data_IF_571445641142
#
_entry.id   IF_571445641142
#
_cell.length_a   1.000
_cell.length_b   1.000
_cell.length_c   1.000
_cell.angle_alpha   90.00
_cell.angle_beta   90.00
_cell.angle_gamma   90.00
#
_symmetry.space_group_name_H-M   'P 1'
#
loop_
_entity.id
_entity.type
_entity.pdbx_description
1 polymer ?
#
# COMPACT_ATOMS: atom_id res chain seq x y z
N UNK A 1 77.47 -5.93 -17.39
CA UNK A 1 76.81 -5.04 -17.46
C UNK A 1 75.59 -5.37 -16.46
N UNK A 2 76.00 -5.40 -14.85
CA UNK A 2 76.25 -4.29 -14.16
C UNK A 2 74.75 -3.00 -13.99
N UNK A 3 75.07 -2.54 -13.13
CA UNK A 3 75.04 -3.14 -11.57
C UNK A 3 73.82 -2.25 -10.55
N UNK A 4 73.37 -3.46 -9.34
CA UNK A 4 73.54 -3.03 -8.17
C UNK A 4 72.54 -1.82 -7.15
N UNK A 5 71.76 -1.96 -6.09
CA UNK A 5 71.95 -1.05 -5.33
C UNK A 5 70.34 -0.25 -4.95
N UNK A 6 69.92 -0.07 -3.42
CA UNK A 6 70.46 -0.03 -2.42
C UNK A 6 69.31 -0.10 -1.57
N UNK A 7 69.44 -0.26 -0.34
CA UNK A 7 68.45 -1.20 0.79
C UNK A 7 69.18 -0.26 2.08
N UNK A 8 68.32 0.16 2.77
CA UNK A 8 68.37 0.85 4.51
C UNK A 8 68.05 2.35 4.20
N UNK A 9 67.47 2.49 5.61
CA UNK A 9 67.45 2.34 7.43
C UNK A 9 66.74 2.79 8.33
N UNK A 10 66.41 2.48 9.24
CA UNK A 10 65.80 3.12 10.39
C UNK A 10 66.68 4.56 10.44
N UNK A 11 65.90 5.26 11.28
CA UNK A 11 66.39 6.05 13.09
C UNK A 11 65.32 6.62 13.80
N UNK A 12 65.49 6.54 14.96
CA UNK A 12 64.95 6.84 15.97
C UNK A 12 64.64 8.27 16.52
N UNK A 13 63.61 8.53 17.02
CA UNK A 13 63.27 10.10 17.88
C UNK A 13 62.37 9.60 18.92
N UNK A 14 62.48 9.47 20.39
CA UNK A 14 62.23 9.82 21.28
C UNK A 14 61.97 11.46 22.02
N UNK A 15 60.92 11.74 22.35
CA UNK A 15 60.86 12.91 22.93
C UNK A 15 59.09 12.69 23.44
N UNK A 16 59.41 13.28 24.55
CA UNK A 16 57.89 13.02 25.86
C UNK A 16 56.93 13.56 26.44
N UNK A 17 55.78 13.16 27.05
CA UNK A 17 54.46 13.34 27.25
C UNK A 17 54.22 15.41 27.25
N UNK A 18 53.04 15.53 26.69
CA UNK A 18 52.29 16.10 27.09
C UNK A 18 50.73 16.01 27.67
N UNK A 19 50.55 16.33 29.38
CA UNK A 19 49.58 16.43 30.28
C UNK A 19 48.39 17.27 29.65
N UNK A 20 47.48 16.58 29.59
CA UNK A 20 45.59 16.88 29.37
C UNK A 20 45.84 18.63 29.66
N UNK A 21 44.94 18.93 28.69
CA UNK A 21 44.00 19.87 28.63
C UNK A 21 42.24 19.35 28.80
N UNK A 22 40.93 19.20 29.84
CA UNK A 22 39.84 19.26 29.89
C UNK A 22 39.50 20.41 29.06
N UNK A 23 38.08 19.79 28.45
CA UNK A 23 38.02 20.61 27.47
C UNK A 23 36.55 20.01 26.37
N UNK A 24 35.47 19.08 27.04
CA UNK A 24 34.30 19.78 27.31
C UNK A 24 33.17 20.35 26.25
N UNK A 25 32.19 18.73 26.22
CA UNK A 25 30.79 19.41 26.26
C UNK A 25 30.25 19.71 24.49
N UNK A 26 30.61 19.64 23.57
CA UNK A 26 30.13 20.06 22.23
C UNK A 26 29.56 19.21 21.39
N UNK A 27 30.16 17.82 21.69
CA UNK A 27 29.64 16.56 20.48
C UNK A 27 27.99 16.08 20.95
N UNK A 28 27.85 16.31 22.20
CA UNK A 28 25.90 15.48 22.47
C UNK A 28 24.86 16.45 21.62
N UNK A 29 25.23 17.54 21.43
CA UNK A 29 23.74 18.24 20.47
C UNK A 29 23.58 18.27 19.58
N UNK A 30 24.65 17.53 18.15
CA UNK A 30 24.13 17.46 16.88
C UNK A 30 23.55 16.02 16.85
N UNK A 31 24.09 14.54 17.78
CA UNK A 31 23.03 13.42 17.71
C UNK A 31 21.52 13.79 18.47
N UNK A 32 21.20 14.91 19.08
CA UNK A 32 20.23 14.66 19.80
C UNK A 32 19.40 15.64 18.53
N UNK A 33 19.75 16.26 17.68
CA UNK A 33 18.96 17.11 16.34
C UNK A 33 18.43 16.09 15.35
N UNK A 34 19.49 14.76 14.94
CA UNK A 34 19.05 13.94 14.02
C UNK A 34 17.96 13.18 14.46
N UNK A 35 18.06 12.29 16.07
CA UNK A 35 17.29 11.49 16.97
C UNK A 35 15.88 12.37 16.87
N UNK A 36 15.59 13.44 17.08
CA UNK A 36 14.31 14.33 17.38
C UNK A 36 13.78 14.50 15.88
N UNK A 37 14.38 14.28 14.41
CA UNK A 37 13.89 14.84 12.93
C UNK A 37 13.31 13.46 13.13
N UNK A 38 14.10 12.20 12.79
CA UNK A 38 13.31 10.83 12.98
C UNK A 38 11.98 10.35 13.81
N UNK A 39 11.72 11.11 15.04
CA UNK A 39 10.60 10.75 15.97
C UNK A 39 9.46 11.57 15.77
N UNK A 40 9.05 12.27 14.74
CA UNK A 40 8.54 12.81 14.48
C UNK A 40 7.86 12.37 13.12
N UNK A 41 7.53 11.30 12.40
CA UNK A 41 7.56 11.42 11.12
C UNK A 41 6.41 10.69 10.26
N UNK A 42 6.19 9.22 11.53
CA UNK A 42 5.11 8.25 11.36
C UNK A 42 3.74 8.79 11.44
N UNK A 43 3.70 9.45 12.47
CA UNK A 43 2.57 10.00 13.01
C UNK A 43 2.11 11.39 12.49
N UNK A 44 2.63 12.11 11.38
CA UNK A 44 2.52 13.23 10.15
C UNK A 44 1.96 12.46 9.28
N UNK A 45 1.96 11.57 9.14
CA UNK A 45 1.57 10.83 7.68
C UNK A 45 0.54 10.42 7.34
N UNK A 46 0.18 9.53 8.98
CA UNK A 46 -1.71 9.16 9.37
C UNK A 46 -1.96 10.57 9.25
N UNK A 47 -1.17 11.97 9.93
CA UNK A 47 -2.04 13.20 10.04
C UNK A 47 -2.90 13.73 8.73
N UNK A 48 -1.94 13.61 7.87
CA UNK A 48 -2.52 13.75 6.15
C UNK A 48 -3.42 13.41 5.70
N UNK A 49 -3.49 11.88 5.68
CA UNK A 49 -4.21 11.08 5.19
C UNK A 49 -5.76 10.91 5.64
N UNK A 50 -5.49 11.60 7.41
CA UNK A 50 -6.35 11.22 7.92
C UNK A 50 -7.40 12.67 8.06
N UNK A 51 -6.53 13.89 7.18
CA UNK A 51 -7.32 15.24 7.00
C UNK A 51 -8.16 14.88 5.49
N UNK A 52 -8.04 14.80 4.74
CA UNK A 52 -8.35 13.93 3.71
C UNK A 52 -9.74 12.85 3.97
N UNK A 53 -9.50 12.06 5.00
CA UNK A 53 -10.49 11.29 5.26
C UNK A 53 -11.35 11.64 6.47
N UNK A 54 -11.19 12.84 7.04
CA UNK A 54 -12.03 13.68 7.81
C UNK A 54 -13.20 14.10 6.81
N UNK A 55 -12.57 15.25 6.14
CA UNK A 55 -13.39 15.93 4.95
C UNK A 55 -13.86 15.13 4.07
N UNK A 56 -13.57 13.76 3.55
CA UNK A 56 -14.70 13.10 2.57
C UNK A 56 -15.65 12.74 3.44
N UNK A 57 -15.26 12.28 5.39
CA UNK A 57 -16.49 11.79 5.74
C UNK A 57 -17.13 12.79 6.06
N UNK A 58 -17.07 14.04 6.23
CA UNK A 58 -18.05 14.91 6.50
C UNK A 58 -18.38 15.00 5.41
N UNK A 59 -18.27 15.21 4.42
CA UNK A 59 -19.19 15.28 2.92
C UNK A 59 -20.44 14.29 2.80
N UNK A 60 -19.49 12.95 2.79
CA UNK A 60 -20.08 11.82 2.42
C UNK A 60 -20.86 11.13 3.16
N UNK A 61 -20.89 10.74 4.79
CA UNK A 61 -21.18 10.07 5.53
C UNK A 61 -22.14 10.21 6.55
N UNK A 62 -23.01 9.07 6.26
CA UNK A 62 -24.53 9.37 6.78
C UNK A 62 -24.11 9.74 9.12
N UNK A 63 -22.66 9.38 9.51
CA UNK A 63 -21.63 9.60 10.43
C UNK A 63 -22.11 11.11 10.87
N UNK A 64 -22.27 12.09 9.42
CA UNK A 64 -21.92 13.24 9.74
C UNK A 64 -23.03 13.99 9.17
N UNK A 65 -24.35 13.46 8.95
CA UNK A 65 -25.30 14.24 7.78
C UNK A 65 -26.00 14.91 9.13
N UNK A 66 -26.57 14.46 10.65
CA UNK A 66 -27.14 15.29 11.57
C UNK A 66 -26.20 16.84 11.50
N UNK A 67 -24.63 16.43 11.92
CA UNK A 67 -23.68 18.30 11.81
C UNK A 67 -24.06 18.78 10.47
N UNK A 68 -23.52 18.29 9.04
CA UNK A 68 -24.17 19.17 7.95
C UNK A 68 -25.32 19.65 7.70
N UNK A 69 -26.69 19.00 8.25
CA UNK A 69 -27.92 19.29 8.13
C UNK A 69 -28.21 20.71 9.07
N UNK A 70 -27.45 20.63 10.06
CA UNK A 70 -27.45 21.97 11.16
C UNK A 70 -26.71 22.88 10.62
N UNK A 71 -25.81 22.86 9.84
CA UNK A 71 -25.29 24.10 8.98
C UNK A 71 -26.11 24.34 7.11
N UNK A 72 -27.06 23.71 7.31
CA UNK A 72 -27.65 24.19 5.63
C UNK A 72 -26.97 23.18 4.71
N UNK A 73 -26.43 22.06 5.07
CA UNK A 73 -25.31 21.50 3.68
C UNK A 73 -25.52 20.02 3.94
N UNK A 74 -25.80 19.84 2.40
CA UNK A 74 -26.10 17.95 2.49
C UNK A 74 -25.06 17.24 1.77
N UNK A 75 -25.22 16.26 1.67
CA UNK A 75 -24.08 15.38 1.36
C UNK A 75 -23.77 15.98 -0.49
N UNK A 76 -22.28 15.71 -0.84
CA UNK A 76 -21.61 16.07 -2.20
C UNK A 76 -20.76 14.28 -2.08
N UNK A 77 -20.72 14.63 -3.41
CA UNK A 77 -19.86 13.40 -4.28
C UNK A 77 -18.59 13.41 -3.37
N UNK A 78 -17.81 12.64 -3.31
CA UNK A 78 -16.35 11.85 -2.98
C UNK A 78 -15.03 12.93 -3.65
N UNK A 79 -14.53 13.59 -3.34
CA UNK A 79 -13.24 13.97 -3.65
C UNK A 79 -12.15 13.11 -4.04
N UNK A 80 -12.37 11.97 -4.59
CA UNK A 80 -11.53 10.35 -4.08
C UNK A 80 -11.11 10.54 -5.78
N UNK A 81 -9.51 10.96 -5.56
CA UNK A 81 -8.42 10.76 -6.72
C UNK A 81 -8.25 9.06 -7.60
N UNK A 82 -9.54 8.52 -8.32
CA UNK A 82 -8.95 7.39 -8.76
C UNK A 82 -8.25 6.89 -9.72
N UNK A 83 -7.93 8.08 -10.65
CA UNK A 83 -6.93 8.02 -11.87
C UNK A 83 -5.32 7.16 -10.51
N UNK A 84 -4.66 8.32 -9.49
CA UNK A 84 -3.88 8.28 -8.91
C UNK A 84 -3.86 6.64 -7.86
N UNK A 85 -5.02 6.81 -7.17
CA UNK A 85 -5.72 5.80 -6.20
C UNK A 85 -5.34 4.35 -6.99
N UNK A 86 -6.43 4.00 -8.20
CA UNK A 86 -5.71 2.47 -9.09
C UNK A 86 -4.62 2.89 -10.08
N UNK A 87 -4.38 3.79 -10.46
CA UNK A 87 -3.22 3.89 -11.45
C UNK A 87 -2.15 3.48 -10.87
N UNK A 88 -1.71 4.45 -9.83
CA UNK A 88 -0.36 3.87 -8.67
C UNK A 88 -0.92 2.84 -8.03
N UNK A 89 -1.64 2.23 -7.73
CA UNK A 89 -1.67 1.38 -6.73
C UNK A 89 -0.76 0.56 -6.67
N UNK A 90 0.35 -0.02 -7.79
CA UNK A 90 1.67 -0.53 -7.48
C UNK A 90 2.40 0.10 -6.66
N UNK A 91 2.21 1.13 -6.39
CA UNK A 91 3.20 1.92 -5.55
C UNK A 91 3.26 1.38 -3.86
N UNK A 92 3.85 2.13 -2.99
CA UNK A 92 3.94 1.75 -1.46
C UNK A 92 3.06 2.42 -0.77
N UNK A 93 1.84 1.74 -0.25
CA UNK A 93 0.57 2.32 0.46
C UNK A 93 0.93 3.31 1.55
N UNK A 94 1.82 3.29 2.00
CA UNK A 94 2.24 3.83 3.09
C UNK A 94 3.67 4.68 2.65
N UNK A 95 3.85 5.63 1.73
CA UNK A 95 4.33 6.25 1.41
C UNK A 95 4.07 7.86 1.31
N UNK A 96 5.68 8.93 2.13
CA UNK A 96 5.42 10.07 2.12
C UNK A 96 5.98 10.86 1.24
N UNK A 97 6.98 10.35 0.58
CA UNK A 97 7.28 10.69 -0.67
C UNK A 97 6.45 12.09 -1.65
N UNK A 98 7.21 13.10 -1.65
CA UNK A 98 6.19 14.48 -2.34
C UNK A 98 6.34 14.01 -3.59
N UNK A 99 5.16 14.35 -4.13
CA UNK A 99 4.65 14.50 -5.57
C UNK A 99 4.77 13.08 -6.19
N UNK A 100 5.78 12.06 -5.80
CA UNK A 100 6.04 10.69 -6.64
C UNK A 100 5.13 9.52 -5.69
N UNK A 101 5.06 9.61 -4.36
CA UNK A 101 4.52 8.87 -3.31
C UNK A 101 2.41 8.97 -3.37
N UNK A 102 2.18 7.87 -2.53
CA UNK A 102 0.87 8.24 -1.83
C UNK A 102 0.35 9.31 -0.92
N UNK A 103 1.25 10.30 -1.16
CA UNK A 103 1.01 11.34 0.11
C UNK A 103 0.00 11.67 0.24
N UNK A 104 -1.16 11.86 -0.41
CA UNK A 104 -2.56 12.22 0.25
C UNK A 104 -3.46 11.41 -0.46
N UNK A 105 -3.20 10.49 -1.42
CA UNK A 105 -4.11 9.62 -1.87
C UNK A 105 -4.78 8.04 -1.14
N UNK A 106 -3.83 8.13 -0.25
CA UNK A 106 -4.08 6.57 0.55
C UNK A 106 -5.37 6.51 1.64
N UNK A 107 -6.23 7.57 1.78
CA UNK A 107 -6.95 7.42 2.30
C UNK A 107 -8.40 6.96 2.26
N UNK A 108 -8.64 6.35 1.00
CA UNK A 108 -9.62 5.60 0.98
C UNK A 108 -9.32 4.14 1.90
N UNK A 109 -8.29 3.77 2.14
CA UNK A 109 -7.60 2.86 3.03
C UNK A 109 -8.35 2.88 4.36
N UNK A 110 -8.39 4.05 4.82
CA UNK A 110 -8.87 4.67 6.21
C UNK A 110 -10.31 4.64 5.83
N UNK A 111 -11.18 4.72 4.97
CA UNK A 111 -12.62 4.60 4.73
C UNK A 111 -13.01 3.04 4.70
N UNK A 112 -12.23 2.39 4.23
CA UNK A 112 -12.21 0.97 3.57
C UNK A 112 -12.77 0.45 5.56
N UNK A 113 -11.20 0.67 6.10
CA UNK A 113 -11.08 0.40 7.86
C UNK A 113 -12.37 0.30 8.63
N UNK A 114 -12.74 1.81 8.13
CA UNK A 114 -13.73 2.51 9.15
C UNK A 114 -15.55 1.81 9.09
N UNK A 115 -15.52 1.53 7.56
CA UNK A 115 -16.55 0.86 7.13
C UNK A 115 -16.99 -0.33 7.29
N UNK A 116 -15.41 -1.06 7.53
CA UNK A 116 -15.14 -2.79 7.52
C UNK A 116 -16.59 -3.19 6.84
N UNK A 117 -16.19 -3.55 5.48
CA UNK A 117 -17.52 -4.28 4.86
C UNK A 117 -16.47 -5.90 5.10
N UNK A 118 -15.91 -6.19 5.60
CA UNK A 118 -15.21 -7.83 5.41
C UNK A 118 -15.86 -8.20 6.80
N UNK A 119 -16.17 -7.37 7.60
CA UNK A 119 -16.75 -7.63 9.41
C UNK A 119 -15.41 -7.79 10.09
N UNK A 120 -14.10 -7.43 10.05
CA UNK A 120 -12.80 -8.23 10.66
C UNK A 120 -12.95 -7.54 11.84
N UNK A 121 -12.48 -8.12 13.07
CA UNK A 121 -12.49 -8.04 14.56
C UNK A 121 -11.55 -6.65 15.20
N UNK A 122 -12.02 -5.87 15.25
CA UNK A 122 -11.40 -4.78 15.85
C UNK A 122 -11.62 -3.21 14.59
N UNK A 123 -11.96 -3.68 13.42
CA UNK A 123 -11.98 -2.32 12.43
C UNK A 123 -13.40 -2.15 12.83
N UNK A 124 -13.65 -0.64 12.44
CA UNK A 124 -15.27 -0.28 12.64
C UNK A 124 -14.89 1.46 12.29
N UNK A 125 -16.05 1.82 13.18
CA UNK A 125 -16.05 3.18 13.24
C UNK A 125 -14.62 4.27 14.27
N UNK A 126 -14.88 3.20 14.98
CA UNK A 126 -13.12 3.74 16.04
C UNK A 126 -11.61 3.13 15.44
N UNK A 127 -11.82 2.48 14.62
CA UNK A 127 -10.66 1.45 14.12
C UNK A 127 -9.56 2.65 13.90
N UNK A 128 -9.66 4.12 13.65
CA UNK A 128 -8.54 5.11 13.01
C UNK A 128 -8.09 5.57 14.25
N UNK A 129 -9.23 5.84 15.05
CA UNK A 129 -8.91 6.18 16.51
C UNK A 129 -8.06 5.66 17.41
N UNK A 130 -8.48 4.03 17.33
CA UNK A 130 -7.55 2.89 17.93
C UNK A 130 -6.52 2.79 17.40
N UNK A 131 -6.00 2.65 16.42
CA UNK A 131 -4.47 2.69 15.34
C UNK A 131 -3.24 4.03 15.92
N UNK A 132 -4.35 5.38 15.96
CA UNK A 132 -3.75 6.28 16.61
C UNK A 132 -3.39 5.96 18.25
N UNK A 133 -4.22 5.58 18.75
CA UNK A 133 -3.87 5.27 20.60
C UNK A 133 -2.89 3.74 20.73
N UNK A 134 -3.27 3.22 19.33
CA UNK A 134 -2.15 2.09 20.05
C UNK A 134 -0.91 2.14 19.40
N UNK A 135 -0.52 3.28 18.61
CA UNK A 135 0.87 3.83 18.00
C UNK A 135 1.86 4.17 19.04
N UNK A 136 2.87 3.10 18.35
CA UNK A 136 4.24 3.66 19.87
C UNK A 136 4.79 4.59 19.58
N UNK A 137 4.98 5.69 20.05
CA UNK A 137 5.35 6.67 19.80
C UNK A 137 6.81 7.05 20.21
N UNK A 138 7.51 7.84 19.37
CA UNK A 138 8.89 7.49 19.16
C UNK A 138 9.22 6.12 18.13
N UNK A 139 8.69 4.98 17.76
CA UNK A 139 8.92 4.26 17.35
C UNK A 139 9.53 4.51 15.61
N UNK A 140 9.80 3.99 14.74
CA UNK A 140 9.95 4.15 13.07
C UNK A 140 8.58 3.06 12.48
N UNK A 141 7.47 2.89 13.60
CA UNK A 141 6.55 1.86 12.90
C UNK A 141 5.41 3.05 11.92
N UNK A 142 5.13 1.96 11.10
CA UNK A 142 3.83 2.70 10.14
C UNK A 142 2.79 2.25 10.73
N UNK A 143 1.16 3.30 10.35
CA UNK A 143 0.18 2.68 10.62
C UNK A 143 -0.04 1.13 10.20
N UNK A 144 0.54 0.45 9.87
CA UNK A 144 -0.02 -0.56 9.28
C UNK A 144 0.63 -1.81 10.48
N UNK A 145 1.47 -1.45 11.52
CA UNK A 145 1.74 -2.11 12.84
C UNK A 145 0.94 -1.94 14.04
N UNK A 146 0.18 -0.58 13.93
CA UNK A 146 -0.73 -0.50 14.87
C UNK A 146 -2.09 -0.90 14.27
N UNK A 147 -2.63 -0.85 13.21
CA UNK A 147 -3.29 -1.86 12.39
C UNK A 147 -3.42 -3.48 13.01
N UNK A 148 -2.25 -3.86 12.79
CA UNK A 148 -1.75 -5.20 12.78
C UNK A 148 -2.63 -5.51 14.40
N UNK A 149 -2.00 -4.42 15.56
CA UNK A 149 -2.36 -4.84 16.81
C UNK A 149 -3.94 -4.71 17.40
N UNK A 150 -4.45 -3.71 16.62
CA UNK A 150 -6.17 -3.77 16.70
C UNK A 150 -6.99 -5.00 15.99
N UNK A 151 -6.93 -4.90 14.51
CA UNK A 151 -7.34 -6.35 14.06
C UNK A 151 -6.65 -7.59 14.50
N UNK A 152 -7.62 -8.11 15.63
CA UNK A 152 -6.85 -9.28 15.91
C UNK A 152 -7.52 -10.43 15.94
N UNK A 153 -8.46 -10.77 14.38
CA UNK A 153 -8.61 -11.63 13.95
C UNK A 153 -8.15 -12.13 12.16
N UNK A 154 -7.21 -11.12 12.18
CA UNK A 154 -7.01 -11.59 10.79
C UNK A 154 -5.50 -10.31 10.86
N UNK A 155 -4.48 -10.35 9.56
CA UNK A 155 -2.74 -9.94 9.62
C UNK A 155 -3.19 -8.20 9.10
N UNK A 156 -2.20 -6.90 9.30
CA UNK A 156 -2.81 -6.29 8.31
C UNK A 156 -2.49 -6.09 6.68
N UNK A 157 -1.59 -7.41 6.39
CA UNK A 157 -0.90 -7.65 4.94
C UNK A 157 -2.35 -8.25 4.49
N UNK A 158 -3.33 -9.18 5.07
CA UNK A 158 -4.56 -9.60 4.55
C UNK A 158 -6.20 -8.56 4.51
N UNK A 159 -5.60 -7.50 5.26
CA UNK A 159 -6.56 -6.22 5.13
C UNK A 159 -6.40 -5.51 4.47
N UNK A 160 -5.01 -5.67 3.96
CA UNK A 160 -4.58 -4.36 3.00
C UNK A 160 -4.93 -5.43 1.46
N UNK A 161 -4.33 -6.74 1.25
CA UNK A 161 -5.03 -7.29 0.37
C UNK A 161 -6.38 -7.45 -0.10
N UNK A 162 -7.26 -7.80 1.23
CA UNK A 162 -8.69 -7.75 0.77
C UNK A 162 -9.41 -6.19 0.23
N UNK A 163 -8.29 -4.95 0.93
CA UNK A 163 -9.02 -3.66 0.61
C UNK A 163 -8.58 -3.68 -1.24
N UNK A 164 -7.74 -3.69 -1.58
CA UNK A 164 -7.32 -4.01 -2.93
C UNK A 164 -7.92 -4.92 -3.70
N UNK A 165 -8.64 -6.09 -3.44
CA UNK A 165 -9.36 -6.50 -3.51
C UNK A 165 -11.02 -5.80 -4.05
N UNK A 166 -11.20 -5.13 -2.94
CA UNK A 166 -12.69 -4.42 -2.95
C UNK A 166 -12.28 -3.29 -3.91
N UNK A 167 -11.54 -2.31 -4.39
CA UNK A 167 -10.87 -1.54 -5.02
C UNK A 167 -11.16 -1.89 -6.51
N UNK A 168 -11.20 -3.02 -6.91
CA UNK A 168 -11.29 -3.39 -8.16
C UNK A 168 -12.84 -2.99 -8.71
N UNK A 169 -13.66 -2.70 -7.75
CA UNK A 169 -15.34 -2.55 -7.99
C UNK A 169 -15.62 -1.04 -7.24
N UNK A 170 -14.05 -0.68 -6.58
CA UNK A 170 -14.53 0.74 -5.34
C UNK A 170 -15.77 0.15 -4.45
N UNK A 171 -15.89 -1.05 -3.83
CA UNK A 171 -16.85 -1.30 -3.10
C UNK A 171 -16.90 -1.52 -1.40
N UNK A 172 -15.84 -0.43 -0.69
CA UNK A 172 -15.18 -0.26 0.30
C UNK A 172 -16.03 0.14 1.09
N UNK A 173 -18.01 0.14 1.23
CA UNK A 173 -18.41 0.55 2.00
C UNK A 173 -18.41 2.20 1.69
N UNK A 174 -18.00 2.56 0.43
CA UNK A 174 -18.52 3.97 0.20
C UNK A 174 -18.98 4.22 -0.97
N UNK A 175 -20.41 4.23 -0.98
CA UNK A 175 -21.28 4.36 -1.94
C UNK A 175 -21.29 5.42 -3.18
N UNK A 176 -20.53 6.54 -2.80
CA UNK A 176 -20.31 7.88 -3.82
C UNK A 176 -18.90 7.58 -4.26
N UNK A 177 -18.31 6.30 -3.72
CA UNK A 177 -16.82 6.79 -4.25
C UNK A 177 -16.75 5.69 -5.29
N UNK A 178 -17.69 4.61 -5.42
CA UNK A 178 -18.34 3.55 -5.97
C UNK A 178 -19.28 3.95 -7.15
N UNK A 179 -19.68 5.25 -6.75
CA UNK A 179 -20.47 5.41 -8.26
C UNK A 179 -19.66 6.02 -9.06
N UNK A 180 -18.71 7.59 -8.36
CA UNK A 180 -17.78 7.76 -9.63
C UNK A 180 -16.69 7.04 -9.84
N UNK A 181 -16.52 5.57 -9.34
CA UNK A 181 -15.85 4.55 -10.28
C UNK A 181 -16.30 4.24 -11.50
N UNK A 182 -17.75 3.72 -11.52
CA UNK A 182 -18.03 3.31 -12.35
C UNK A 182 -18.20 4.24 -13.77
N UNK A 183 -18.67 5.71 -13.44
CA UNK A 183 -18.28 6.82 -14.17
C UNK A 183 -16.75 6.66 -15.25
N UNK A 184 -15.75 6.69 -14.20
CA UNK A 184 -14.73 7.06 -14.64
C UNK A 184 -13.52 5.86 -14.84
N UNK A 185 -14.37 4.68 -14.65
CA UNK A 185 -13.56 3.44 -14.40
C UNK A 185 -12.80 3.10 -16.16
N UNK A 186 -13.27 3.77 -17.44
CA UNK A 186 -13.11 3.57 -18.36
C UNK A 186 -11.42 4.27 -18.80
N UNK A 187 -11.34 5.59 -18.00
CA UNK A 187 -9.88 6.60 -18.27
C UNK A 187 -9.00 5.84 -17.41
N UNK A 188 -8.93 4.70 -16.72
CA UNK A 188 -8.12 4.47 -15.46
C UNK A 188 -7.30 3.73 -16.01
N UNK A 189 -6.02 3.69 -15.65
CA UNK A 189 -4.85 2.79 -16.21
C UNK A 189 -4.88 1.62 -15.56
N UNK A 190 -4.47 0.51 -16.10
CA UNK A 190 -4.36 -0.58 -15.69
C UNK A 190 -3.67 -1.77 -16.54
N UNK A 191 -2.55 -0.60 -17.38
CA UNK A 191 -1.71 -1.35 -17.92
C UNK A 191 -0.53 -1.76 -17.11
N UNK A 192 -0.70 -3.11 -16.68
CA UNK A 192 0.27 -3.55 -15.19
C UNK A 192 0.83 -4.32 -15.90
N UNK A 193 0.83 -5.77 -17.15
CA UNK A 193 1.14 -6.67 -17.50
C UNK A 193 1.51 -6.03 -19.20
N UNK A 194 2.72 -7.11 -19.35
CA UNK A 194 3.00 -7.56 -20.97
C UNK A 194 2.52 -8.98 -21.15
N UNK A 195 1.91 -9.14 -22.54
CA UNK A 195 1.47 -10.41 -23.16
C UNK A 195 2.46 -10.95 -23.67
N UNK A 196 2.78 -12.35 -23.43
CA UNK A 196 4.05 -13.26 -23.42
C UNK A 196 3.25 -14.47 -24.45
N UNK A 197 1.97 -13.99 -24.80
CA UNK A 197 1.08 -15.11 -25.81
C UNK A 197 0.44 -15.90 -24.26
N UNK A 198 -0.40 -17.19 -25.68
CA UNK A 198 -1.00 -18.04 -24.94
C UNK A 198 -1.57 -17.80 -23.65
N UNK A 199 -1.94 -16.69 -23.42
CA UNK A 199 -3.11 -16.52 -21.82
C UNK A 199 -1.82 -16.42 -20.84
N UNK A 200 -0.57 -16.13 -21.13
CA UNK A 200 0.72 -16.01 -20.15
C UNK A 200 0.37 -14.17 -20.35
N UNK A 201 1.21 -13.83 -19.01
CA UNK A 201 1.41 -12.46 -19.11
C UNK A 201 3.19 -12.26 -18.13
N UNK A 202 3.69 -11.24 -17.86
CA UNK A 202 4.48 -10.86 -16.71
C UNK A 202 4.41 -9.31 -16.58
N UNK A 203 4.69 -9.24 -15.48
CA UNK A 203 4.17 -7.55 -14.66
C UNK A 203 5.84 -7.04 -15.57
N UNK A 204 4.97 -5.64 -15.76
CA UNK A 204 5.94 -4.95 -16.62
C UNK A 204 6.78 -4.05 -15.28
N UNK A 205 8.47 -4.25 -15.84
CA UNK A 205 9.01 -3.66 -14.48
C UNK A 205 9.03 -2.36 -13.89
N UNK A 206 8.19 -1.74 -14.40
CA UNK A 206 7.55 -0.01 -14.05
C UNK A 206 6.76 -0.05 -13.15
N UNK A 207 5.92 -1.32 -13.25
CA UNK A 207 4.66 -1.38 -12.37
C UNK A 207 4.29 -3.18 -11.65
N UNK A 208 5.84 -3.47 -11.25
CA UNK A 208 5.79 -4.39 -10.23
C UNK A 208 5.16 -3.65 -8.72
N UNK A 209 4.46 -4.37 -8.29
CA UNK A 209 3.76 -3.89 -7.02
C UNK A 209 4.41 -4.11 -5.97
N UNK A 210 5.34 -2.62 -5.60
CA UNK A 210 5.92 -2.44 -4.37
C UNK A 210 5.52 -3.39 -2.86
N UNK A 211 6.18 -2.83 -1.87
CA UNK A 211 5.67 -3.20 -0.51
C UNK A 211 3.66 -2.81 -0.51
N UNK A 212 3.41 -3.45 -0.05
CA UNK A 212 1.36 -3.24 0.30
C UNK A 212 0.96 -2.75 -1.02
N UNK A 213 1.48 -2.79 -2.33
CA UNK A 213 1.14 -2.12 -3.65
C UNK A 213 0.51 -3.30 -4.21
N UNK A 214 -0.75 -3.02 -5.10
CA UNK A 214 -1.36 -4.48 -5.96
C UNK A 214 -0.97 -3.59 -7.59
N UNK A 215 -1.37 -4.66 -8.50
CA UNK A 215 -2.09 -4.42 -9.56
C UNK A 215 -3.61 -4.52 -9.76
N UNK A 216 -4.19 -4.14 -10.19
CA UNK A 216 -5.59 -4.39 -10.25
C UNK A 216 -5.65 -4.96 -12.15
N UNK A 217 -6.47 -5.58 -12.13
CA UNK A 217 -6.34 -6.14 -13.87
C UNK A 217 -7.72 -6.55 -14.23
N UNK A 218 -8.16 -5.65 -15.06
CA UNK A 218 -10.03 -6.05 -15.30
C UNK A 218 -9.91 -7.17 -16.42
N UNK A 219 -10.35 -8.14 -16.13
CA UNK A 219 -10.36 -9.41 -17.63
C UNK A 219 -11.59 -9.01 -18.56
N UNK A 220 -10.89 -9.87 -19.79
CA UNK A 220 -11.63 -9.84 -20.45
C UNK A 220 -12.47 -10.98 -20.90
N UNK A 221 -13.73 -11.14 -21.37
CA UNK A 221 -14.47 -12.64 -21.36
C UNK A 221 -15.06 -12.56 -22.47
N UNK A 222 -15.85 -13.71 -22.96
CA UNK A 222 -16.94 -14.21 -23.48
C UNK A 222 -18.05 -14.67 -23.20
N UNK A 223 -19.32 -14.30 -22.88
CA UNK A 223 -20.53 -15.40 -22.63
C UNK A 223 -20.37 -15.40 -21.03
N UNK A 224 -20.69 -16.85 -20.94
CA UNK A 224 -20.71 -17.37 -19.22
C UNK A 224 -19.51 -18.28 -19.25
N UNK A 225 -18.26 -18.52 -18.53
CA UNK A 225 -16.89 -18.85 -18.60
C UNK A 225 -16.80 -19.47 -17.19
N UNK A 226 -15.85 -20.24 -17.31
CA UNK A 226 -15.07 -20.39 -16.36
C UNK A 226 -13.81 -19.68 -16.18
N UNK A 227 -13.00 -18.83 -15.38
CA UNK A 227 -11.97 -18.07 -15.23
C UNK A 227 -10.95 -18.89 -14.19
N UNK A 228 -9.63 -19.16 -14.91
CA UNK A 228 -8.80 -20.07 -14.04
C UNK A 228 -7.67 -18.89 -14.18
N UNK A 229 -7.39 -18.45 -13.04
CA UNK A 229 -6.09 -17.68 -12.97
C UNK A 229 -4.91 -18.53 -12.08
N UNK A 230 -3.37 -17.89 -12.32
CA UNK A 230 -2.22 -18.65 -11.96
C UNK A 230 -0.92 -17.39 -11.70
N UNK A 231 -0.69 -17.57 -10.75
CA UNK A 231 -0.18 -16.46 -10.45
C UNK A 231 1.04 -16.85 -9.90
N UNK A 232 2.53 -16.66 -10.30
CA UNK A 232 3.68 -17.15 -10.20
C UNK A 232 4.76 -15.89 -9.52
N UNK A 233 5.50 -16.36 -8.37
CA UNK A 233 6.19 -15.39 -7.94
C UNK A 233 7.09 -15.91 -7.02
N UNK A 234 8.25 -14.93 -6.81
CA UNK A 234 9.56 -15.71 -6.07
C UNK A 234 9.39 -15.09 -4.60
N UNK A 235 8.50 -13.75 -4.07
CA UNK A 235 7.96 -13.90 -2.81
C UNK A 235 6.64 -13.51 -2.66
N UNK A 236 6.28 -13.64 -1.35
CA UNK A 236 5.36 -14.08 -0.76
C UNK A 236 4.32 -12.73 -1.60
N UNK A 237 2.90 -13.28 -1.86
CA UNK A 237 1.78 -12.39 -2.07
C UNK A 237 0.53 -12.87 -1.82
N UNK A 238 -0.46 -11.73 -2.22
CA UNK A 238 -1.93 -12.40 -2.25
C UNK A 238 -2.46 -12.00 -3.48
N UNK A 239 -3.58 -13.00 -3.56
CA UNK A 239 -3.96 -12.87 -5.26
C UNK A 239 -5.56 -13.14 -4.77
N UNK A 240 -6.59 -12.46 -5.74
CA UNK A 240 -7.93 -12.96 -5.35
C UNK A 240 -8.58 -12.18 -6.79
N UNK A 241 -9.66 -12.93 -7.45
CA UNK A 241 -10.55 -12.35 -8.69
C UNK A 241 -11.78 -12.24 -7.72
N UNK A 242 -11.68 -10.40 -7.85
CA UNK A 242 -12.78 -9.68 -8.08
C UNK A 242 -13.56 -10.05 -8.52
N UNK A 243 -15.28 -10.11 -8.28
CA UNK A 243 -16.05 -10.08 -9.52
C UNK A 243 -17.54 -9.89 -9.20
N UNK A 244 -17.60 -8.79 -10.37
CA UNK A 244 -18.91 -7.76 -9.83
C UNK A 244 -20.25 -8.54 -10.52
N UNK A 245 -21.19 -8.34 -10.24
CA UNK A 245 -22.08 -8.92 -10.79
C UNK A 245 -23.20 -7.45 -11.21
N UNK A 246 -22.94 -7.22 -12.48
CA UNK A 246 -24.11 -5.82 -13.36
C UNK A 246 -25.17 -5.81 -12.50
N UNK A 247 -26.24 -7.08 -12.58
CA UNK A 247 -27.62 -6.94 -12.57
C UNK A 247 -27.63 -6.96 -11.21
N UNK A 248 -26.75 -7.33 -10.48
CA UNK A 248 -27.16 -7.23 -8.67
C UNK A 248 -26.76 -5.68 -7.91
N UNK A 249 -25.35 -5.60 -8.66
CA UNK A 249 -24.45 -4.63 -8.13
C UNK A 249 -23.34 -4.94 -6.38
N UNK A 250 -23.54 -6.47 -6.66
CA UNK A 250 -22.90 -7.29 -5.82
C UNK A 250 -21.24 -7.03 -6.00
N UNK A 251 -20.59 -7.61 -5.10
CA UNK A 251 -18.88 -8.05 -5.30
C UNK A 251 -18.92 -9.74 -4.42
N UNK A 252 -18.34 -10.58 -5.02
CA UNK A 252 -18.00 -11.77 -4.66
C UNK A 252 -16.00 -11.62 -4.88
N UNK A 253 -15.75 -12.62 -3.73
CA UNK A 253 -13.98 -12.55 -4.10
C UNK A 253 -14.05 -13.98 -3.78
N UNK A 254 -13.10 -14.41 -4.95
CA UNK A 254 -12.42 -15.95 -4.71
C UNK A 254 -10.91 -15.77 -3.80
N UNK A 255 -10.23 -15.91 -3.40
CA UNK A 255 -8.82 -16.21 -2.80
C UNK A 255 -8.14 -17.42 -3.90
N UNK A 256 -6.90 -16.99 -4.51
CA UNK A 256 -6.21 -17.71 -5.13
C UNK A 256 -5.12 -18.64 -4.12
N UNK A 257 -5.85 -19.72 -3.63
CA UNK A 257 -4.54 -20.47 -2.75
C UNK A 257 -3.67 -20.63 -3.66
N UNK A 258 -2.05 -20.68 -2.83
CA UNK A 258 -0.94 -20.50 -3.00
C UNK A 258 -0.61 -19.95 -4.67
N UNK A 259 -1.34 -19.35 -4.99
CA UNK A 259 -1.60 -18.48 -6.38
C UNK A 259 -2.35 -19.02 -7.59
N UNK A 260 -3.05 -19.89 -7.30
CA UNK A 260 -3.82 -20.54 -8.39
C UNK A 260 -5.31 -20.46 -7.69
N UNK A 261 -6.50 -20.33 -8.60
CA UNK A 261 -7.81 -20.57 -8.06
C UNK A 261 -8.66 -20.40 -9.35
N UNK A 262 -10.04 -20.63 -9.25
CA UNK A 262 -10.79 -20.46 -10.64
C UNK A 262 -12.37 -19.81 -9.99
N UNK A 263 -12.90 -19.43 -10.82
CA UNK A 263 -14.76 -19.01 -10.42
C UNK A 263 -15.28 -19.33 -11.86
N UNK A 264 -16.54 -20.02 -11.69
CA UNK A 264 -17.47 -19.44 -12.91
C UNK A 264 -18.45 -18.05 -13.05
N UNK A 265 -18.56 -17.93 -13.94
CA UNK A 265 -18.67 -16.23 -14.62
C UNK A 265 -20.22 -16.62 -14.95
N UNK A 266 -21.03 -16.10 -14.97
CA UNK A 266 -22.32 -15.50 -15.44
C UNK A 266 -22.24 -14.27 -16.83
N UNK A 267 -22.56 -14.44 -17.65
CA UNK A 267 -22.79 -13.38 -18.52
C UNK A 267 -23.23 -11.91 -18.11
N UNK A 268 -24.15 -11.63 -16.91
CA UNK A 268 -23.81 -10.37 -16.05
C UNK A 268 -22.17 -10.06 -15.24
N UNK A 269 -21.64 -10.63 -15.38
CA UNK A 269 -20.67 -10.56 -14.60
C UNK A 269 -19.43 -10.10 -15.26
N UNK A 270 -18.37 -9.19 -14.32
CA UNK A 270 -17.09 -9.28 -14.82
C UNK A 270 -16.02 -9.54 -13.41
N UNK A 271 -14.95 -9.76 -14.06
CA UNK A 271 -13.90 -9.98 -12.91
C UNK A 271 -12.77 -8.76 -13.46
N UNK A 272 -11.80 -8.93 -12.03
CA UNK A 272 -10.57 -8.10 -12.50
C UNK A 272 -9.41 -8.95 -11.10
N UNK A 273 -8.35 -9.54 -11.86
CA UNK A 273 -7.36 -10.26 -11.00
C UNK A 273 -6.72 -9.02 -10.29
N UNK A 274 -6.49 -9.36 -9.00
CA UNK A 274 -6.09 -8.42 -7.83
C UNK A 274 -4.55 -9.22 -7.56
N UNK A 275 -3.48 -9.04 -7.41
CA UNK A 275 -2.42 -8.90 -7.22
C UNK A 275 -1.57 -8.45 -6.44
N UNK A 276 -1.25 -8.76 -5.22
CA UNK A 276 -0.98 -7.95 -3.38
C UNK A 276 0.90 -8.37 -3.64
N UNK A 277 1.57 -7.67 -3.23
CA UNK A 277 2.66 -8.02 -2.17
C UNK A 277 2.25 -7.47 -0.85
N UNK A 278 1.93 -8.81 -0.35
CA UNK A 278 2.29 -9.02 1.14
C UNK A 278 3.26 -10.11 1.47
N UNK A 279 4.63 -9.17 2.16
CA UNK A 279 5.67 -9.60 2.71
C UNK A 279 4.71 -10.46 4.32
N UNK A 280 5.56 -11.92 3.87
CA UNK A 280 5.46 -12.18 5.30
C UNK A 280 5.07 -11.77 7.09
N UNK A 281 6.23 -10.12 6.76
CA UNK A 281 6.23 -9.54 8.33
C UNK A 281 6.09 -8.01 7.80
N UNK A 282 5.90 -7.35 8.63
CA UNK A 282 5.84 -5.85 8.29
C UNK A 282 7.13 -5.39 8.58
N UNK A 283 7.37 -4.27 7.62
CA UNK A 283 8.70 -3.48 7.84
C UNK A 283 8.56 -2.07 8.33
N UNK A 284 9.64 -2.23 9.77
CA UNK A 284 9.53 -1.03 9.93
C UNK A 284 10.47 0.21 8.92
N UNK A 285 9.92 1.25 8.64
CA UNK A 285 10.45 2.20 7.79
C UNK A 285 10.11 3.56 7.89
N UNK A 286 10.78 4.78 6.96
CA UNK A 286 10.37 5.95 7.67
C UNK A 286 9.78 5.96 6.03
N UNK A 287 8.46 6.34 6.06
CA UNK A 287 7.46 6.64 4.99
C UNK A 287 7.88 7.42 3.99
N UNK A 288 8.66 8.32 4.40
CA UNK A 288 9.56 9.82 3.41
C UNK A 288 10.83 9.59 3.35
N UNK A 289 11.79 8.28 3.60
CA UNK A 289 12.80 7.22 3.38
C UNK A 289 12.71 6.26 3.04
N UNK A 290 12.11 5.93 1.90
CA UNK A 290 11.76 4.25 1.47
C UNK A 290 13.20 3.83 1.75
N UNK A 291 13.14 2.87 1.86
CA UNK A 291 14.52 1.33 1.90
C UNK A 291 14.22 0.78 0.71
N UNK A 292 15.53 0.00 0.68
CA UNK A 292 15.89 -1.26 -0.66
C UNK A 292 14.48 -1.91 -0.83
N UNK A 293 14.02 -2.36 0.32
CA UNK A 293 13.42 -3.62 0.57
C UNK A 293 11.58 -3.52 0.47
N UNK A 294 11.25 -2.36 1.26
CA UNK A 294 10.11 -1.54 0.58
C UNK A 294 9.84 -0.90 -0.42
N UNK A 295 10.90 -0.41 -1.45
CA UNK A 295 10.90 -0.13 -3.05
C UNK A 295 11.27 -1.51 -3.57
N UNK A 296 11.62 -2.69 -3.00
CA UNK A 296 11.44 -3.62 -4.23
C UNK A 296 10.43 -4.10 -4.69
N UNK A 297 10.12 -4.38 -5.92
CA UNK A 297 8.92 -4.85 -6.77
C UNK A 297 8.67 -6.05 -6.62
N UNK A 298 7.70 -7.05 -6.55
CA UNK A 298 6.82 -8.31 -6.57
C UNK A 298 7.11 -8.73 -8.65
N UNK A 299 8.09 -9.27 -8.42
CA UNK A 299 7.86 -9.76 -10.24
C UNK A 299 7.80 -11.10 -10.50
N UNK A 300 6.13 -10.91 -11.17
CA UNK A 300 5.45 -12.28 -11.04
C UNK A 300 5.02 -12.85 -12.81
N UNK A 301 4.19 -13.69 -12.88
CA UNK A 301 3.94 -14.06 -14.39
C UNK A 301 2.44 -14.36 -13.71
N UNK A 302 1.54 -14.27 -14.53
CA UNK A 302 0.06 -14.92 -14.57
C UNK A 302 -0.27 -15.56 -15.83
N UNK A 303 -0.97 -17.03 -15.89
CA UNK A 303 -1.63 -17.26 -16.60
C UNK A 303 -2.99 -17.09 -16.80
N UNK A 304 -3.66 -17.54 -17.66
CA UNK A 304 -4.81 -17.22 -17.67
C UNK A 304 -5.61 -17.98 -18.57
N UNK A 305 -6.84 -18.78 -18.36
CA UNK A 305 -7.92 -19.35 -19.10
C UNK A 305 -9.52 -19.05 -18.72
N UNK A 306 -10.03 -18.85 -20.16
CA UNK A 306 -11.24 -18.34 -20.42
C UNK A 306 -11.36 -16.32 -20.35
N UNK A 307 -10.10 -16.43 -19.99
CA UNK A 307 -10.54 -14.84 -20.04
C UNK A 307 -8.87 -14.17 -20.46
N UNK A 308 -8.97 -12.98 -20.63
CA UNK A 308 -7.57 -12.60 -21.11
C UNK A 308 -7.65 -11.16 -20.01
N UNK A 309 -6.34 -10.16 -19.97
CA UNK A 309 -5.89 -9.41 -19.28
C UNK A 309 -5.48 -8.42 -20.32
#
# INVERSE_FOLDING_TARGET
MGPRHHVHGALLGRSRPYRGVVGDGKNKRLSKRSSLRTLRIPLTLLAIKTANWIADTYKTSDLCASARSAHGQSATATEINLAKVIGDSFQVIVDGSVNTGNYYEAWPFLAYITANPDGYTGLGTTAVRQMIRQYDQGSNETPLHSLDRIATSTTAQAIVARYWARMAYVDIGHATAQDVFFQQRNSLNYANLDSQGSGTYKVKSARQPRYMGANIIPLTKSGAVTVTATVTASKAFTATLAIYNSSTGATRYVDLASGTGSAALSASEEASLVVVNTPASLILYDPFSLTSDVSAGLDYTVKLTGATA
#
